data_IF_938366635089
#
_entry.id   IF_938366635089
#
_cell.length_a   1.000
_cell.length_b   1.000
_cell.length_c   1.000
_cell.angle_alpha   90.00
_cell.angle_beta   90.00
_cell.angle_gamma   90.00
#
_symmetry.space_group_name_H-M   'P 1'
#
loop_
_entity.id
_entity.type
_entity.pdbx_description
1 polymer ?
#
# COMPACT_ATOMS: atom_id res chain seq x y z
N UNK A 1 -17.94 -3.43 0.41
CA UNK A 1 -17.25 -2.16 -0.23
C UNK A 1 -16.02 -2.14 -0.65
N UNK A 2 -15.53 -1.86 -1.50
CA UNK A 2 -14.12 -1.31 -2.17
C UNK A 2 -13.35 -0.48 -2.01
N UNK A 3 -12.59 0.08 -1.02
CA UNK A 3 -12.34 1.32 -0.62
C UNK A 3 -11.32 1.74 -1.82
N UNK A 4 -11.40 3.64 -1.83
CA UNK A 4 -10.53 4.03 -3.13
C UNK A 4 -9.22 4.62 -2.73
N UNK A 5 -8.05 4.71 -3.22
CA UNK A 5 -7.24 5.43 -2.51
C UNK A 5 -6.53 5.98 -4.07
N UNK A 6 -6.63 7.79 -3.96
CA UNK A 6 -6.46 8.24 -4.79
C UNK A 6 -4.75 8.83 -4.75
N UNK A 7 -4.10 9.74 -5.89
CA UNK A 7 -2.91 9.74 -6.34
C UNK A 7 -2.04 10.23 -5.06
N UNK A 8 -3.18 11.28 -4.53
CA UNK A 8 -2.08 11.76 -3.24
C UNK A 8 -1.98 10.65 -2.22
N UNK A 9 -3.16 9.98 -1.77
CA UNK A 9 -2.77 9.41 -0.49
C UNK A 9 -1.48 8.20 -1.17
N UNK A 10 -1.30 8.04 -2.42
CA UNK A 10 -0.25 7.06 -2.80
C UNK A 10 1.02 7.86 -2.85
N UNK A 11 1.18 9.23 -3.25
CA UNK A 11 2.19 9.91 -2.94
C UNK A 11 2.78 10.23 -1.76
N UNK A 12 1.85 10.74 -0.87
CA UNK A 12 1.77 10.27 0.91
C UNK A 12 2.43 8.90 1.22
N UNK A 13 2.06 8.31 1.04
CA UNK A 13 2.17 6.94 1.35
C UNK A 13 4.03 5.83 1.05
N UNK A 14 4.19 6.56 -0.10
CA UNK A 14 5.69 6.40 -0.82
C UNK A 14 6.37 7.17 0.02
N UNK A 15 5.99 8.62 0.51
CA UNK A 15 6.70 9.32 1.12
C UNK A 15 7.15 8.68 2.67
N UNK A 16 5.78 8.34 3.26
CA UNK A 16 6.15 7.52 4.55
C UNK A 16 7.01 6.37 4.51
N UNK A 17 6.84 5.76 3.71
CA UNK A 17 7.65 4.22 3.85
C UNK A 17 9.38 4.85 3.32
N UNK A 18 9.37 5.56 2.76
CA UNK A 18 11.15 6.61 2.67
C UNK A 18 11.51 6.62 4.04
N UNK A 19 10.93 7.78 4.18
CA UNK A 19 11.22 8.17 5.75
C UNK A 19 11.30 7.17 6.65
N UNK A 20 10.50 5.94 6.84
CA UNK A 20 10.89 5.07 7.71
C UNK A 20 12.20 4.19 7.36
N UNK A 21 12.66 4.15 6.28
CA UNK A 21 13.93 3.73 5.98
C UNK A 21 13.29 2.52 5.47
N UNK A 22 12.65 2.55 4.81
CA UNK A 22 11.96 1.22 3.45
C UNK A 22 12.05 1.88 2.11
N UNK A 23 12.46 0.71 1.65
CA UNK A 23 13.14 0.87 -0.36
C UNK A 23 11.91 0.13 -1.05
N UNK A 24 10.73 0.71 -0.32
CA UNK A 24 9.34 0.03 -1.18
C UNK A 24 8.46 1.52 -1.24
N UNK A 25 7.81 0.86 -2.88
CA UNK A 25 6.74 2.11 -3.08
C UNK A 25 5.25 1.38 -3.59
N UNK A 26 4.19 1.90 -3.01
CA UNK A 26 2.96 1.24 -3.65
C UNK A 26 2.34 2.06 -5.02
N UNK A 27 2.02 1.59 -6.04
CA UNK A 27 1.53 2.14 -6.92
C UNK A 27 -0.04 1.46 -7.45
N UNK A 28 -0.69 2.40 -8.09
CA UNK A 28 -2.45 1.88 -8.82
C UNK A 28 -2.09 0.70 -9.67
N UNK A 29 -3.00 0.11 -9.63
CA UNK A 29 -3.08 -1.51 -10.34
C UNK A 29 -3.26 -0.77 -11.86
N UNK A 30 -3.17 -1.27 -12.96
CA UNK A 30 -3.67 -0.54 -13.90
C UNK A 30 -4.29 0.67 -14.09
N UNK A 31 -3.99 1.60 -13.80
CA UNK A 31 -4.07 3.03 -13.59
C UNK A 31 -5.52 3.60 -13.02
N UNK A 32 -6.01 2.27 -12.22
CA UNK A 32 -6.83 2.08 -11.89
C UNK A 32 -7.29 2.60 -10.33
N UNK A 33 -6.99 3.45 -9.42
CA UNK A 33 -6.75 3.34 -7.83
C UNK A 33 -7.90 2.60 -7.14
N UNK A 34 -9.28 2.46 -7.96
CA UNK A 34 -9.70 1.88 -7.11
C UNK A 34 -10.14 0.34 -7.04
N UNK A 35 -9.11 -0.44 -7.78
CA UNK A 35 -8.62 -2.02 -8.11
C UNK A 35 -7.80 -2.33 -6.91
N UNK A 36 -6.99 -1.53 -6.41
CA UNK A 36 -6.02 -2.10 -5.18
C UNK A 36 -4.93 -1.27 -5.72
N UNK A 37 -4.02 -1.53 -4.81
CA UNK A 37 -2.55 -1.13 -5.03
C UNK A 37 -1.68 -2.37 -5.22
N UNK A 38 -0.15 -1.80 -6.11
CA UNK A 38 0.90 -2.98 -6.04
C UNK A 38 2.04 -2.34 -5.34
N UNK A 39 2.34 -3.08 -4.54
CA UNK A 39 4.00 -2.81 -3.69
C UNK A 39 4.63 -3.03 -4.48
N UNK A 40 6.18 -2.56 -4.47
CA UNK A 40 7.30 -2.86 -5.15
C UNK A 40 8.47 -2.77 -4.27
N UNK A 41 9.41 -3.84 -4.56
CA UNK A 41 10.77 -3.25 -3.94
C UNK A 41 11.31 -2.26 -4.01
N UNK A 42 11.91 -1.79 -4.20
CA UNK A 42 12.81 -0.45 -4.96
C UNK A 42 13.82 -0.98 -4.75
N UNK A 43 14.77 -1.64 -3.72
CA UNK A 43 16.00 -1.72 -3.27
C UNK A 43 15.90 -2.84 -2.09
N UNK A 44 16.51 -2.50 -1.41
CA UNK A 44 16.39 -3.69 -0.43
C UNK A 44 15.34 -4.31 0.51
N UNK A 45 15.30 -5.22 0.18
CA UNK A 45 13.88 -6.40 1.05
C UNK A 45 13.65 -6.15 2.42
N UNK A 46 12.55 -5.99 2.69
CA UNK A 46 12.61 -6.24 4.52
C UNK A 46 11.45 -7.02 4.56
N UNK A 47 11.13 -6.68 5.98
CA UNK A 47 9.71 -7.72 6.50
C UNK A 47 8.49 -7.37 5.85
N UNK A 48 7.87 -7.95 4.88
CA UNK A 48 6.85 -7.75 4.35
C UNK A 48 5.12 -7.22 5.52
N UNK A 49 5.56 -7.71 6.86
CA UNK A 49 4.48 -7.60 7.88
C UNK A 49 4.94 -6.26 8.60
N UNK A 50 6.00 -5.93 8.13
CA UNK A 50 6.84 -4.55 9.06
C UNK A 50 5.98 -3.18 7.66
N UNK A 51 6.17 -3.72 6.23
CA UNK A 51 5.89 -2.76 5.56
C UNK A 51 4.30 -2.85 5.51
N UNK A 52 3.70 -3.71 5.76
CA UNK A 52 1.96 -3.57 5.53
C UNK A 52 1.31 -3.32 6.70
N UNK A 53 2.44 -2.89 7.67
CA UNK A 53 1.77 -1.98 8.93
C UNK A 53 1.89 -1.14 8.67
N UNK A 54 3.16 -0.83 8.39
CA UNK A 54 2.97 1.05 7.81
C UNK A 54 1.65 1.62 7.30
N UNK A 55 1.76 1.34 6.33
CA UNK A 55 0.89 0.89 5.16
C UNK A 55 -0.53 0.91 5.66
N UNK A 56 -1.07 -0.25 6.59
CA UNK A 56 -2.29 0.09 6.95
C UNK A 56 -2.16 1.09 8.49
N UNK A 57 -1.53 1.70 9.23
CA UNK A 57 -1.35 2.57 9.62
C UNK A 57 -2.08 3.91 8.83
N UNK A 58 -1.15 4.05 8.01
CA UNK A 58 -1.62 4.94 7.62
C UNK A 58 -3.07 5.07 6.60
N UNK A 59 -3.71 4.30 6.17
CA UNK A 59 -4.81 4.04 5.43
C UNK A 59 -5.53 3.81 6.81
N UNK A 60 -5.39 3.50 7.88
CA UNK A 60 -6.74 3.25 9.00
C UNK A 60 -7.02 5.02 9.32
N UNK A 61 -5.93 5.96 9.43
CA UNK A 61 -6.38 7.21 9.12
C UNK A 61 -7.76 8.03 8.20
N UNK A 62 -7.63 6.67 7.25
CA UNK A 62 -8.70 7.14 5.90
C UNK A 62 -9.89 6.24 5.89
N UNK A 63 -9.69 5.52 7.18
CA UNK A 63 -11.20 4.53 7.12
C UNK A 63 -11.15 3.35 6.41
N UNK A 64 -9.18 2.40 6.37
CA UNK A 64 -9.25 2.23 4.48
C UNK A 64 -8.25 0.75 5.50
N UNK A 65 -7.80 -0.30 4.97
CA UNK A 65 -7.10 -1.07 5.30
C UNK A 65 -6.94 -2.01 4.08
N UNK A 66 -5.58 -2.19 4.19
CA UNK A 66 -4.85 -3.60 2.70
C UNK A 66 -4.85 -4.40 3.18
N UNK A 67 -5.29 -5.72 2.36
CA UNK A 67 -5.01 -7.11 2.60
C UNK A 67 -4.06 -7.43 1.25
N UNK A 68 -3.05 -8.29 1.77
CA UNK A 68 -2.47 -8.77 0.71
C UNK A 68 -3.30 -10.11 -0.51
N UNK A 69 -3.14 -9.96 -1.64
CA UNK A 69 -3.30 -11.38 -2.27
C UNK A 69 -2.94 -12.86 -1.76
N UNK A 70 -3.96 -13.77 -1.75
CA UNK A 70 -3.24 -14.97 -1.42
C UNK A 70 -1.69 -15.75 -2.49
N UNK A 71 -2.33 -15.27 -3.81
CA UNK A 71 -1.55 -15.61 -5.17
C UNK A 71 -0.40 -14.71 -5.00
N UNK A 72 -0.36 -13.17 -4.84
CA UNK A 72 0.70 -12.43 -4.63
C UNK A 72 0.39 -11.23 -3.53
N UNK A 73 1.63 -11.94 -2.84
CA UNK A 73 1.66 -10.69 -1.44
C UNK A 73 1.99 -9.01 -2.04
N UNK A 74 2.55 -9.05 -3.24
CA UNK A 74 2.49 -7.81 -3.89
C UNK A 74 1.35 -7.41 -4.18
N UNK A 75 0.27 -7.96 -4.04
CA UNK A 75 -1.04 -7.18 -4.50
C UNK A 75 -1.27 -6.83 -3.45
N UNK A 76 -2.47 -5.78 -3.15
CA UNK A 76 -2.90 -5.40 -2.18
C UNK A 76 -4.17 -4.84 -2.62
N UNK A 77 -5.54 -5.54 -2.02
CA UNK A 77 -6.83 -5.44 -2.18
C UNK A 77 -6.91 -3.81 -0.94
N UNK A 78 -7.61 -3.10 -1.44
CA UNK A 78 -8.31 -2.08 -0.39
C UNK A 78 -9.44 -1.75 0.03
N UNK A 79 -9.90 -1.84 1.06
CA UNK A 79 -11.03 -2.26 1.45
C UNK A 79 -11.15 -1.02 2.82
N UNK A 80 -12.70 -0.86 2.89
CA UNK A 80 -13.38 0.12 3.93
C UNK A 80 -12.97 -0.51 5.11
N UNK A 81 -12.25 -0.46 6.11
CA UNK A 81 -11.95 -0.80 7.18
C UNK A 81 -13.32 -0.83 8.56
#
# INVERSE_FOLDING_TARGET
MIGTVDFNMILELNHLLKKKGYDYSVHSIGGCASCGLNLRCEGEESDLEDVMKIINDFLKKKWLKAVSSLEDPYTLGIYIS
#
